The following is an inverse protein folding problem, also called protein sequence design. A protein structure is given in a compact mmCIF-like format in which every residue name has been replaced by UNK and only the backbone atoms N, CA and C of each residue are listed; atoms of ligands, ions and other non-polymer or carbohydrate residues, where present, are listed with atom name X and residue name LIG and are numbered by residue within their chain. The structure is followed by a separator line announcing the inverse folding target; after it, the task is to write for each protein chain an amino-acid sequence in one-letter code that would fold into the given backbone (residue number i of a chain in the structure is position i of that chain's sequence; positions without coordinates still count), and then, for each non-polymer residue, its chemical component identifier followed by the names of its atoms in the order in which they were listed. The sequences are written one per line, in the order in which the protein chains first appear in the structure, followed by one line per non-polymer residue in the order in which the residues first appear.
data_IF_542873330489
#
_entry.id   IF_542873330489
#
_cell.length_a   1.000
_cell.length_b   1.000
_cell.length_c   1.000
_cell.angle_alpha   90.00
_cell.angle_beta   90.00
_cell.angle_gamma   90.00
#
_symmetry.space_group_name_H-M   'P 1'
#
loop_
_entity.id
_entity.type
_entity.pdbx_description
1 polymer ?
#
# COMPACT_ATOMS: atom_id res chain seq x y z
N UNK A 1 18.52 31.92 -10.48
CA UNK A 1 18.70 30.16 -11.02
C UNK A 1 17.15 30.34 -11.43
N UNK A 2 16.92 29.97 -12.84
CA UNK A 2 15.57 29.24 -13.47
C UNK A 2 16.02 27.83 -13.58
N UNK A 3 14.88 27.14 -12.90
CA UNK A 3 14.32 26.17 -13.07
C UNK A 3 13.08 25.43 -14.23
N UNK A 4 12.79 24.20 -14.60
CA UNK A 4 12.18 24.12 -15.81
C UNK A 4 11.15 23.35 -14.58
N UNK A 5 11.31 22.68 -13.85
CA UNK A 5 10.42 22.16 -12.68
C UNK A 5 10.10 22.21 -11.07
N UNK A 6 9.07 22.60 -10.63
CA UNK A 6 9.21 22.81 -9.22
C UNK A 6 8.21 21.78 -8.91
N UNK A 7 8.75 20.46 -7.93
CA UNK A 7 7.82 20.18 -7.10
C UNK A 7 7.89 20.19 -5.79
N UNK A 8 6.24 20.62 -5.45
CA UNK A 8 6.04 21.61 -4.06
C UNK A 8 5.54 20.01 -3.06
N UNK A 9 6.40 19.90 -1.93
CA UNK A 9 5.97 19.18 -1.25
C UNK A 9 7.43 18.32 -0.88
N UNK A 10 8.24 17.88 0.31
CA UNK A 10 9.17 16.81 0.22
C UNK A 10 8.86 15.72 0.55
N UNK A 11 7.33 14.86 0.81
CA UNK A 11 7.22 14.15 1.27
C UNK A 11 7.19 13.22 -0.27
N UNK A 12 6.83 11.34 0.65
CA UNK A 12 7.29 10.29 -0.33
C UNK A 12 6.92 10.65 -1.84
N UNK A 13 5.94 11.36 -2.17
CA UNK A 13 5.13 11.69 -3.85
C UNK A 13 6.11 12.82 -4.04
N UNK A 14 6.26 13.48 -3.45
CA UNK A 14 7.31 14.52 -4.07
C UNK A 14 8.63 14.16 -4.49
N UNK A 15 9.42 13.36 -3.39
CA UNK A 15 10.76 12.44 -3.57
C UNK A 15 10.65 11.46 -5.00
N UNK A 16 9.48 10.67 -4.78
CA UNK A 16 9.55 9.55 -6.21
C UNK A 16 9.23 10.49 -7.14
N UNK A 17 8.29 11.67 -7.54
CA UNK A 17 8.31 12.28 -8.86
C UNK A 17 9.80 12.81 -9.25
N UNK A 18 10.56 13.29 -8.32
CA UNK A 18 11.79 14.08 -8.35
C UNK A 18 12.94 12.75 -9.04
N UNK A 19 12.47 11.80 -8.35
CA UNK A 19 13.41 10.63 -8.51
C UNK A 19 13.12 10.57 -10.46
N UNK A 20 11.62 10.35 -10.54
CA UNK A 20 11.29 9.99 -12.11
C UNK A 20 12.07 11.01 -12.83
N UNK A 21 12.13 12.44 -12.27
CA UNK A 21 12.42 13.28 -13.29
C UNK A 21 13.86 13.68 -13.54
N UNK A 22 14.77 13.06 -12.66
CA UNK A 22 16.22 12.97 -12.26
C UNK A 22 16.78 12.01 -13.58
N UNK A 23 15.77 10.92 -14.38
CA UNK A 23 16.31 10.44 -15.46
C UNK A 23 16.08 11.28 -16.93
N UNK A 24 15.57 12.53 -16.95
CA UNK A 24 15.89 13.53 -18.12
C UNK A 24 16.51 14.48 -17.27
N UNK A 25 17.10 15.40 -18.94
CA UNK A 25 17.57 16.32 -18.68
C UNK A 25 16.88 17.45 -18.28
N UNK A 26 16.39 17.48 -17.17
CA UNK A 26 15.33 19.04 -16.83
C UNK A 26 16.01 19.56 -15.76
N UNK A 27 15.55 20.51 -15.49
CA UNK A 27 16.40 21.49 -14.06
C UNK A 27 15.42 21.53 -12.92
N UNK A 28 15.50 20.45 -12.26
CA UNK A 28 14.12 20.44 -10.72
C UNK A 28 14.45 21.02 -10.01
N UNK A 29 13.86 21.20 -9.11
CA UNK A 29 13.54 22.11 -7.39
C UNK A 29 12.85 21.13 -6.77
N UNK A 30 12.81 20.90 -5.35
CA UNK A 30 11.88 20.58 -4.62
C UNK A 30 11.62 21.66 -3.63
N UNK A 31 10.44 22.38 -3.13
CA UNK A 31 10.33 22.92 -2.24
C UNK A 31 9.67 22.11 -1.47
N UNK A 32 10.00 22.60 -0.12
CA UNK A 32 10.04 21.94 1.03
C UNK A 32 9.79 23.53 2.50
N UNK A 33 8.57 23.62 2.94
CA UNK A 33 8.38 24.40 3.90
C UNK A 33 8.57 24.10 5.25
N UNK A 34 8.87 23.06 5.45
CA UNK A 34 9.25 22.34 6.77
C UNK A 34 10.91 22.26 7.03
N UNK A 35 11.40 22.01 7.99
CA UNK A 35 12.68 22.52 8.37
C UNK A 35 13.82 20.70 7.83
N UNK A 36 12.76 19.97 7.23
CA UNK A 36 13.03 18.95 6.53
C UNK A 36 12.24 17.93 6.44
N UNK A 37 12.68 17.34 4.99
CA UNK A 37 11.95 15.86 4.72
C UNK A 37 10.93 15.48 5.07
N UNK A 38 9.35 14.67 4.40
CA UNK A 38 8.53 13.78 5.22
C UNK A 38 8.13 14.42 6.67
N UNK A 39 8.44 15.54 6.46
CA UNK A 39 7.46 16.20 8.41
C UNK A 39 5.99 15.58 8.02
N UNK A 40 5.44 15.69 7.25
CA UNK A 40 3.98 15.12 7.08
C UNK A 40 3.32 13.62 7.29
N UNK A 41 2.57 13.02 6.54
CA UNK A 41 2.28 11.62 6.40
C UNK A 41 3.18 10.93 6.23
N UNK A 42 4.14 11.48 5.40
CA UNK A 42 5.13 10.46 5.38
C UNK A 42 6.22 9.53 6.27
N UNK A 43 5.99 10.72 7.42
CA UNK A 43 6.93 10.47 8.78
C UNK A 43 5.26 9.05 9.69
N UNK A 44 4.46 9.53 9.33
CA UNK A 44 3.05 9.51 10.69
C UNK A 44 2.16 8.79 9.62
N UNK A 45 2.59 7.02 9.32
CA UNK A 45 1.65 6.13 8.48
C UNK A 45 2.15 4.48 8.87
N UNK A 46 1.14 3.82 8.46
CA UNK A 46 1.11 2.37 9.44
C UNK A 46 1.86 1.46 7.85
N UNK A 47 2.69 2.44 7.41
CA UNK A 47 3.70 1.61 6.40
C UNK A 47 3.21 0.56 5.81
N UNK A 48 1.47 0.69 5.61
CA UNK A 48 0.37 -0.78 4.87
C UNK A 48 0.93 -0.39 3.21
N UNK A 49 0.80 -1.58 2.23
CA UNK A 49 1.24 -1.69 1.09
C UNK A 49 0.07 -2.38 1.14
N UNK A 50 -1.11 -1.42 0.49
CA UNK A 50 -2.31 -2.05 0.29
C UNK A 50 -2.76 -2.67 -0.77
N UNK A 51 -3.31 -3.83 -0.86
CA UNK A 51 -3.68 -4.75 -2.05
C UNK A 51 -4.27 -4.57 -2.87
N UNK A 52 -5.15 -3.46 -2.94
CA UNK A 52 -6.13 -2.51 -3.69
C UNK A 52 -7.51 -3.04 -3.60
N UNK A 53 -7.74 -3.92 -2.93
CA UNK A 53 -9.31 -4.44 -2.67
C UNK A 53 -10.34 -3.48 -2.30
N UNK A 54 -9.66 -2.24 -1.80
CA UNK A 54 -10.71 -1.40 -0.94
C UNK A 54 -10.96 -0.54 -1.86
N UNK A 55 -10.52 0.10 -2.55
CA UNK A 55 -10.87 0.85 -3.41
C UNK A 55 -12.22 0.48 -4.58
N UNK A 56 -13.12 1.99 -4.43
CA UNK A 56 -13.86 1.38 -5.45
C UNK A 56 -13.57 1.85 -6.81
N UNK A 57 -13.86 0.29 -7.54
CA UNK A 57 -13.75 0.15 -8.77
C UNK A 57 -13.88 1.05 -9.75
N UNK A 58 -13.10 0.93 -10.78
CA UNK A 58 -13.50 2.32 -11.84
C UNK A 58 -12.64 3.31 -11.63
N UNK A 59 -12.22 3.60 -10.71
CA UNK A 59 -11.49 5.13 -9.93
C UNK A 59 -9.90 5.10 -9.99
N UNK A 60 -9.30 6.02 -10.47
CA UNK A 60 -8.30 6.26 -10.50
C UNK A 60 -6.97 6.03 -9.52
N UNK A 61 -7.95 5.70 -8.28
CA UNK A 61 -7.40 5.49 -6.89
C UNK A 61 -7.17 3.63 -6.99
N UNK A 62 -8.76 3.34 -6.99
CA UNK A 62 -8.30 1.87 -7.49
C UNK A 62 -6.76 0.98 -8.86
N UNK A 63 -6.95 1.70 -9.81
CA UNK A 63 -6.33 1.70 -10.83
C UNK A 63 -4.83 1.83 -9.78
N UNK A 64 -4.44 3.09 -9.52
CA UNK A 64 -2.82 3.20 -9.19
C UNK A 64 -2.44 3.07 -7.73
N UNK A 65 -3.39 1.84 -7.18
CA UNK A 65 -3.34 1.35 -6.08
C UNK A 65 -2.40 -0.03 -6.30
N UNK A 66 -3.03 -0.90 -6.98
CA UNK A 66 -2.97 -2.22 -7.57
C UNK A 66 -1.75 -1.74 -8.66
N UNK A 67 -1.14 -1.36 -9.37
CA UNK A 67 -0.39 -0.84 -9.66
C UNK A 67 1.03 -0.71 -9.25
N UNK A 68 0.82 0.39 -8.06
CA UNK A 68 1.72 0.71 -6.96
C UNK A 68 2.14 -0.08 -6.04
N UNK A 69 1.37 -1.18 -6.03
CA UNK A 69 1.73 -2.65 -5.39
C UNK A 69 2.67 -3.16 -6.06
N UNK A 70 1.86 -3.64 -7.04
CA UNK A 70 2.82 -4.40 -8.32
C UNK A 70 4.17 -3.91 -8.25
N UNK A 71 4.70 -2.50 -8.64
CA UNK A 71 6.23 -2.24 -8.42
C UNK A 71 6.59 -1.82 -7.07
N UNK A 72 6.07 -2.10 -6.09
CA UNK A 72 7.07 -2.05 -4.28
C UNK A 72 8.10 -2.55 -4.10
N UNK A 73 7.89 -4.13 -4.41
CA UNK A 73 8.87 -4.77 -4.18
C UNK A 73 10.36 -4.53 -5.09
N UNK A 74 9.88 -3.94 -6.11
CA UNK A 74 11.03 -3.47 -7.16
C UNK A 74 11.85 -2.37 -6.42
N UNK A 75 10.91 -1.08 -6.26
CA UNK A 75 11.45 -0.27 -6.05
C UNK A 75 12.06 0.06 -4.71
N UNK A 76 11.25 -1.10 -3.47
CA UNK A 76 12.34 -0.78 -2.63
C UNK A 76 13.53 -1.54 -2.64
N UNK A 77 13.85 -2.40 -3.40
CA UNK A 77 15.12 -2.81 -3.31
C UNK A 77 15.66 -2.04 -4.39
N UNK A 78 15.66 -0.90 -5.27
CA UNK A 78 16.10 -0.49 -5.63
C UNK A 78 17.00 0.89 -5.47
N UNK A 79 15.67 1.46 -4.05
CA UNK A 79 15.95 2.14 -2.90
C UNK A 79 16.88 1.46 -1.70
N UNK A 80 16.87 0.45 -1.57
CA UNK A 80 17.64 -0.14 -0.41
C UNK A 80 16.83 -0.30 1.15
N UNK A 81 15.50 0.07 0.93
CA UNK A 81 13.94 0.38 1.53
C UNK A 81 13.70 -1.26 1.47
N UNK A 82 13.89 -1.29 3.36
CA UNK A 82 12.98 -3.43 3.18
C UNK A 82 11.80 -2.56 3.17
N UNK A 83 11.38 -4.28 2.68
CA UNK A 83 9.85 -4.69 2.43
C UNK A 83 9.69 -5.94 2.94
N UNK A 84 8.77 -6.23 2.99
CA UNK A 84 8.02 -7.33 3.44
C UNK A 84 6.79 -7.85 2.91
N UNK A 85 6.46 -8.69 1.95
CA UNK A 85 5.03 -9.24 1.20
C UNK A 85 5.19 -9.88 2.41
N UNK A 86 4.11 -9.50 3.65
CA UNK A 86 3.58 -10.76 4.11
C UNK A 86 2.02 -11.06 4.38
N UNK A 87 1.52 -10.04 3.19
CA UNK A 87 0.07 -10.33 3.14
C UNK A 87 -1.04 -9.62 3.94
N UNK A 88 -2.27 -9.32 3.86
CA UNK A 88 -2.68 -8.56 4.69
C UNK A 88 -4.76 -9.19 4.69
N UNK A 89 -5.20 -9.20 5.87
CA UNK A 89 -5.65 -9.87 6.27
C UNK A 89 -7.48 -9.03 6.46
N UNK A 90 -8.57 -9.06 6.34
CA UNK A 90 -9.75 -8.18 6.23
C UNK A 90 -10.40 -9.52 7.16
N UNK A 91 -10.42 -9.60 8.34
CA UNK A 91 -10.96 -11.03 9.56
C UNK A 91 -12.42 -10.52 9.77
N UNK A 92 -13.62 -11.32 9.67
CA UNK A 92 -14.98 -11.11 10.15
C UNK A 92 -15.08 -11.92 11.24
N UNK A 93 -15.91 -11.61 11.87
CA UNK A 93 -16.27 -12.35 13.49
C UNK A 93 -17.61 -12.89 13.75
N UNK A 94 -18.61 -12.49 12.46
CA UNK A 94 -19.88 -12.86 12.09
C UNK A 94 -19.77 -12.97 10.51
N UNK A 95 -21.33 -14.03 10.49
CA UNK A 95 -21.69 -14.15 9.03
C UNK A 95 -21.72 -12.48 7.99
N UNK A 96 -22.19 -12.06 9.29
CA UNK A 96 -23.01 -10.62 8.62
C UNK A 96 -21.82 -9.77 8.29
N UNK A 97 -20.79 -10.21 8.77
CA UNK A 97 -19.32 -9.45 8.23
C UNK A 97 -18.78 -9.74 7.21
N UNK A 98 -18.97 -11.61 6.94
CA UNK A 98 -18.44 -11.75 5.90
C UNK A 98 -19.40 -11.91 4.67
N UNK A 99 -20.10 -11.02 4.62
CA UNK A 99 -21.38 -10.52 3.66
C UNK A 99 -20.30 -9.25 2.83
N UNK A 100 -19.50 -8.29 3.72
CA UNK A 100 -18.28 -7.49 3.71
C UNK A 100 -16.99 -7.95 2.98
N UNK A 101 -16.80 -9.09 3.68
CA UNK A 101 -15.68 -10.07 3.14
C UNK A 101 -16.13 -10.28 1.76
N UNK A 102 -17.10 -10.74 1.42
CA UNK A 102 -17.00 -10.96 -0.21
C UNK A 102 -17.55 -9.85 -1.29
N UNK A 103 -18.07 -8.66 -0.50
CA UNK A 103 -18.21 -7.06 -1.49
C UNK A 103 -16.97 -7.02 -1.63
N UNK A 104 -15.68 -6.82 -0.18
CA UNK A 104 -14.37 -6.87 -0.51
C UNK A 104 -13.52 -7.29 -1.93
N UNK A 105 -14.16 -8.51 -1.35
CA UNK A 105 -13.40 -9.75 -2.72
C UNK A 105 -13.72 -9.78 -3.76
N UNK A 106 -14.77 -9.27 -4.81
CA UNK A 106 -15.64 -8.88 -5.25
C UNK A 106 -15.17 -7.68 -5.84
N UNK A 107 -14.66 -7.13 -5.52
CA UNK A 107 -13.84 -5.28 -5.88
C UNK A 107 -12.53 -5.35 -5.92
N UNK A 108 -11.84 -6.12 -5.22
CA UNK A 108 -10.75 -6.45 -5.58
C UNK A 108 -10.36 -7.64 -7.25
N UNK A 109 -11.38 -8.61 -7.11
CA UNK A 109 -11.20 -9.03 -8.26
C UNK A 109 -11.12 -8.44 -9.26
N UNK A 110 -12.34 -7.16 -9.60
CA UNK A 110 -13.08 -6.45 -10.92
C UNK A 110 -12.15 -5.77 -10.48
N UNK A 111 -10.89 -5.01 -9.66
CA UNK A 111 -9.53 -4.40 -9.71
C UNK A 111 -8.56 -4.60 -9.97
N UNK A 112 -8.33 -6.09 -10.42
CA UNK A 112 -7.59 -6.86 -10.55
C UNK A 112 -6.32 -7.34 -9.67
N UNK A 113 -6.78 -7.16 -8.50
CA UNK A 113 -5.85 -7.37 -7.63
C UNK A 113 -5.47 -9.09 -7.70
N UNK A 114 -4.10 -9.47 -7.71
CA UNK A 114 -3.95 -10.35 -7.67
C UNK A 114 -3.67 -11.84 -6.18
N UNK A 115 -3.88 -12.92 -6.46
CA UNK A 115 -3.87 -13.72 -5.16
C UNK A 115 -4.51 -13.08 -4.22
N UNK A 116 -5.89 -12.42 -4.20
CA UNK A 116 -6.90 -12.45 -3.39
C UNK A 116 -7.65 -13.63 -3.09
N UNK A 117 -7.92 -14.35 -2.04
CA UNK A 117 -8.86 -15.05 -1.39
C UNK A 117 -9.77 -15.00 -0.33
N UNK A 118 -11.00 -15.33 -0.58
CA UNK A 118 -11.59 -16.20 0.78
C UNK A 118 -11.51 -16.97 1.64
N UNK A 119 -11.02 -17.19 2.61
CA UNK A 119 -10.64 -18.01 3.61
C UNK A 119 -11.38 -17.94 4.88
N UNK A 120 -11.52 -19.37 5.49
CA UNK A 120 -12.48 -19.80 6.51
C UNK A 120 -10.97 -19.83 7.43
N UNK A 121 -12.17 -20.05 8.85
CA UNK A 121 -11.70 -19.76 9.86
C UNK A 121 -10.41 -20.25 10.40
N UNK A 122 -10.07 -22.18 9.81
CA UNK A 122 -9.30 -23.17 10.31
C UNK A 122 -7.63 -22.22 9.28
N UNK A 123 -7.99 -22.39 7.72
CA UNK A 123 -6.72 -21.55 7.39
C UNK A 123 -6.73 -20.10 7.93
N UNK A 124 -7.70 -19.10 8.48
CA UNK A 124 -7.27 -17.89 9.30
C UNK A 124 -6.10 -17.75 10.25
N UNK A 125 -5.99 -19.50 11.23
CA UNK A 125 -5.71 -19.36 12.66
C UNK A 125 -4.28 -20.18 12.44
N UNK A 126 -4.39 -20.97 10.92
CA UNK A 126 -2.89 -21.35 10.00
C UNK A 126 -2.03 -20.09 9.85
N UNK A 127 -2.68 -19.20 9.70
CA UNK A 127 -1.71 -17.61 8.97
C UNK A 127 -1.16 -16.66 10.29
N UNK A 128 -2.33 -16.83 10.91
CA UNK A 128 -2.34 -16.07 12.45
C UNK A 128 -2.66 -16.76 13.22
N UNK A 129 -1.79 -17.05 14.76
CA UNK A 129 -1.77 -18.38 15.00
C UNK A 129 -2.41 -17.58 16.43
N UNK A 130 -2.16 -16.58 16.39
CA UNK A 130 -2.86 -15.78 17.81
C UNK A 130 -4.50 -14.80 17.68
N UNK A 131 -5.08 -15.26 16.54
CA UNK A 131 -6.54 -14.56 16.09
C UNK A 131 -6.89 -15.15 16.87
N UNK A 132 -8.76 -14.20 17.44
CA UNK A 132 -9.57 -14.85 18.73
C UNK A 132 -10.15 -15.79 17.80
N UNK A 133 -10.40 -16.98 18.38
CA UNK A 133 -11.44 -18.20 18.04
C UNK A 133 -13.14 -17.50 17.61
N UNK A 134 -13.22 -16.37 17.89
CA UNK A 134 -14.53 -16.26 17.45
C UNK A 134 -14.24 -15.62 16.25
N UNK A 135 -13.09 -15.55 15.16
CA UNK A 135 -12.72 -15.64 13.71
C UNK A 135 -13.69 -16.31 13.35
N UNK A 136 -14.66 -16.34 11.87
CA UNK A 136 -15.21 -16.69 11.09
C UNK A 136 -14.55 -17.15 9.54
N UNK A 137 -13.63 -15.86 9.17
CA UNK A 137 -13.30 -15.93 8.00
C UNK A 137 -12.31 -14.68 7.66
N UNK A 138 -11.74 -14.65 7.06
CA UNK A 138 -11.39 -13.58 6.45
C UNK A 138 -10.81 -13.19 4.42
N UNK A 139 -11.00 -11.68 4.21
CA UNK A 139 -10.33 -11.53 3.18
C UNK A 139 -8.72 -11.86 3.39
N UNK A 140 -8.06 -12.73 2.69
CA UNK A 140 -6.52 -12.70 2.37
C UNK A 140 -6.61 -12.24 1.00
N UNK A 141 -5.51 -11.08 1.12
CA UNK A 141 -4.19 -10.34 0.11
C UNK A 141 -2.73 -10.41 0.07
N UNK A 142 -2.28 -11.49 -0.81
CA UNK A 142 -1.20 -11.88 -0.89
C UNK A 142 -0.31 -11.06 -1.15
N UNK A 143 -0.68 -10.20 -2.47
CA UNK A 143 0.42 -8.88 -2.76
C UNK A 143 0.17 -7.83 -1.65
N UNK A 144 -0.11 -7.53 -0.78
CA UNK A 144 0.01 -7.11 0.35
C UNK A 144 1.21 -7.09 1.11
N UNK A 145 1.31 -5.73 2.07
CA UNK A 145 3.20 -6.39 2.41
C UNK A 145 3.34 -4.32 3.31
N UNK A 146 4.32 -4.66 3.88
CA UNK A 146 4.93 -3.38 4.59
C UNK A 146 6.23 -3.08 4.13
N UNK A 147 6.19 -1.82 4.06
CA UNK A 147 7.73 -1.38 3.60
C UNK A 147 8.17 -0.66 5.15
N UNK A 148 9.39 -0.45 5.42
CA UNK A 148 9.82 0.30 6.71
C UNK A 148 10.23 1.57 6.40
N UNK A 149 9.10 2.38 7.36
CA UNK A 149 9.01 3.76 7.24
C UNK A 149 9.81 4.34 8.42
N UNK A 150 9.66 5.25 8.13
CA UNK A 150 10.36 6.04 9.19
C UNK A 150 9.74 6.37 10.98
N UNK A 151 8.17 5.49 10.87
CA UNK A 151 7.52 5.01 12.18
C UNK A 151 8.70 3.86 12.91
N UNK A 152 9.34 2.88 12.11
CA UNK A 152 10.22 1.90 12.97
C UNK A 152 11.26 2.53 12.94
N UNK A 153 12.11 3.55 12.60
CA UNK A 153 13.97 4.05 12.52
C UNK A 153 13.55 4.77 14.00
#
# INVERSE_FOLDING_TARGET
MKYDVAVIGGGVVGALISRELSKYDVKAAVLERCNDIAMGTTKANSAIVHGGFDAVSGTVKAKLNVEGTAIMPKLCKELNVPYRNNGSLVVAFSEKEMEHVHLLYDRGIKNGVPELEIIDSKRLHELEPNISDEAVGALYSKSAGIVLSLIYI
#
